data_IF_219010540218
#
_entry.id   IF_219010540218
#
_cell.length_a   1.000
_cell.length_b   1.000
_cell.length_c   1.000
_cell.angle_alpha   90.00
_cell.angle_beta   90.00
_cell.angle_gamma   90.00
#
_symmetry.space_group_name_H-M   'P 1'
#
loop_
_entity.id
_entity.type
_entity.pdbx_description
1 polymer ?
#
# COMPACT_ATOMS: atom_id res chain seq x y z
N UNK A 1 -8.75 -11.72 -23.23
CA UNK A 1 -10.04 -11.47 -22.64
C UNK A 1 -9.34 -11.22 -21.02
N UNK A 2 -9.79 -9.94 -20.60
CA UNK A 2 -9.52 -9.26 -19.10
C UNK A 2 -9.94 -10.05 -18.06
N UNK A 3 -9.41 -11.00 -17.67
CA UNK A 3 -9.54 -11.61 -16.63
C UNK A 3 -9.28 -10.60 -15.30
N UNK A 4 -10.38 -10.07 -14.81
CA UNK A 4 -9.91 -9.07 -13.66
C UNK A 4 -10.65 -10.09 -12.63
N UNK A 5 -10.49 -11.21 -12.20
CA UNK A 5 -11.19 -11.60 -10.86
C UNK A 5 -10.79 -10.31 -9.96
N UNK A 6 -11.85 -9.35 -9.36
CA UNK A 6 -12.04 -9.20 -8.28
C UNK A 6 -12.87 -8.37 -8.18
N UNK A 7 -14.74 -8.31 -7.14
CA UNK A 7 -15.41 -7.44 -7.27
C UNK A 7 -14.94 -6.31 -6.50
N UNK A 8 -13.82 -5.87 -6.21
CA UNK A 8 -13.19 -4.57 -5.24
C UNK A 8 -12.84 -3.67 -6.56
N UNK A 9 -12.98 -1.99 -6.41
CA UNK A 9 -11.75 -1.30 -7.05
C UNK A 9 -10.62 -1.53 -7.11
N UNK A 10 -10.11 -1.75 -6.46
CA UNK A 10 -8.86 -1.32 -6.25
C UNK A 10 -7.98 -2.64 -6.24
N UNK A 11 -6.85 -3.11 -7.33
CA UNK A 11 -6.63 -4.35 -7.58
C UNK A 11 -4.85 -3.85 -7.42
N UNK A 12 -4.34 -4.92 -6.99
CA UNK A 12 -2.68 -5.44 -7.23
C UNK A 12 -2.87 -6.89 -7.40
N UNK A 13 -1.91 -6.92 -8.51
CA UNK A 13 -1.06 -8.11 -8.79
C UNK A 13 1.04 -8.17 -8.73
N UNK A 14 1.29 -8.91 -8.37
CA UNK A 14 2.68 -9.32 -8.06
C UNK A 14 3.41 -10.33 -8.98
N UNK A 15 4.34 -9.87 -10.01
CA UNK A 15 4.74 -11.07 -10.54
C UNK A 15 5.39 -11.74 -9.94
N UNK A 16 5.18 -13.04 -9.91
CA UNK A 16 6.10 -14.00 -9.19
C UNK A 16 7.47 -14.43 -9.87
N UNK A 17 8.85 -14.23 -8.78
CA UNK A 17 9.86 -14.34 -9.47
C UNK A 17 10.28 -15.90 -10.32
N UNK A 18 10.00 -15.91 -11.14
CA UNK A 18 10.18 -17.68 -11.77
C UNK A 18 12.01 -18.29 -12.14
N UNK A 19 12.17 -17.28 -11.08
CA UNK A 19 13.87 -17.19 -11.34
C UNK A 19 14.79 -17.29 -9.72
N UNK A 20 15.69 -17.97 -9.97
CA UNK A 20 16.63 -17.47 -8.51
C UNK A 20 16.65 -16.19 -8.05
N UNK A 21 16.64 -15.69 -6.90
CA UNK A 21 16.38 -14.54 -6.21
C UNK A 21 17.95 -14.67 -5.74
N UNK A 22 18.60 -13.14 -5.71
CA UNK A 22 19.98 -12.89 -5.61
C UNK A 22 20.01 -13.05 -4.01
N UNK A 23 20.48 -13.71 -3.43
CA UNK A 23 21.16 -14.15 -2.14
C UNK A 23 21.80 -12.95 -1.34
N UNK A 24 22.93 -12.36 -1.89
CA UNK A 24 23.46 -11.36 -1.73
C UNK A 24 22.64 -9.79 -1.54
N UNK A 25 21.99 -9.62 -2.21
CA UNK A 25 20.54 -8.66 -1.85
C UNK A 25 19.78 -9.01 -0.82
N UNK A 26 19.11 -10.29 -0.82
CA UNK A 26 18.66 -10.73 0.17
C UNK A 26 19.19 -11.03 1.72
N UNK A 27 20.68 -11.46 1.75
CA UNK A 27 21.49 -10.76 3.40
C UNK A 27 21.27 -9.40 3.43
N UNK A 28 21.91 -8.46 2.60
CA UNK A 28 22.06 -7.33 2.73
C UNK A 28 21.06 -5.85 2.30
N UNK A 29 19.17 -6.25 2.40
CA UNK A 29 18.41 -6.22 2.25
C UNK A 29 17.95 -5.05 3.13
N UNK A 30 18.32 -5.28 4.19
CA UNK A 30 17.61 -4.40 5.49
C UNK A 30 18.89 -3.20 5.27
N UNK A 31 20.28 -3.06 4.90
CA UNK A 31 20.89 -1.80 4.52
C UNK A 31 20.76 -1.33 3.49
N UNK A 32 20.33 -1.83 2.42
CA UNK A 32 20.01 -1.33 0.88
C UNK A 32 18.63 -0.95 0.60
N UNK A 33 17.65 -1.00 1.88
CA UNK A 33 16.45 -0.63 1.71
C UNK A 33 16.27 1.03 2.47
N UNK A 34 17.99 1.04 3.81
CA UNK A 34 17.58 2.57 4.20
C UNK A 34 17.57 3.26 3.40
N UNK A 35 18.28 4.04 1.90
CA UNK A 35 18.26 5.04 1.19
C UNK A 35 16.51 5.42 1.24
N UNK A 36 16.53 4.26 0.93
CA UNK A 36 14.43 4.14 0.01
C UNK A 36 13.79 3.76 1.10
N UNK A 37 13.85 3.97 2.02
CA UNK A 37 13.29 3.98 3.55
C UNK A 37 13.45 5.43 3.99
N UNK A 38 14.36 6.12 3.91
CA UNK A 38 14.70 7.19 4.22
C UNK A 38 13.88 7.91 3.59
N UNK A 39 13.77 8.46 2.27
CA UNK A 39 13.30 9.25 1.18
C UNK A 39 11.33 8.82 1.63
N UNK A 40 11.16 7.71 1.57
CA UNK A 40 9.62 6.98 1.83
C UNK A 40 9.30 8.09 3.08
N UNK A 41 10.16 7.69 4.37
CA UNK A 41 9.90 8.09 5.61
C UNK A 41 9.55 9.77 5.09
N UNK A 42 10.88 10.46 4.45
CA UNK A 42 10.07 11.80 4.52
C UNK A 42 9.69 12.46 3.57
N UNK A 43 9.02 11.47 2.05
CA UNK A 43 7.98 12.20 1.54
C UNK A 43 6.36 11.92 2.41
N UNK A 44 6.72 11.00 3.33
CA UNK A 44 5.23 10.82 4.12
C UNK A 44 5.30 11.44 5.22
N UNK A 45 6.46 12.26 5.50
CA UNK A 45 6.71 13.47 7.09
C UNK A 45 6.96 14.71 6.33
N UNK A 46 5.81 15.16 5.90
CA UNK A 46 6.09 17.20 6.22
C UNK A 46 5.74 17.13 7.30
N UNK A 47 6.87 18.24 8.21
CA UNK A 47 6.90 19.21 8.86
C UNK A 47 6.45 20.37 8.57
N UNK A 48 5.29 20.91 8.70
CA UNK A 48 4.83 22.01 8.94
C UNK A 48 5.23 22.37 10.38
N UNK A 49 6.71 24.30 10.22
CA UNK A 49 6.52 24.50 11.33
C UNK A 49 5.90 25.79 11.63
N UNK A 50 4.76 25.55 12.61
CA UNK A 50 3.97 26.63 13.01
C UNK A 50 4.22 26.81 14.00
N UNK A 51 4.69 28.32 14.78
CA UNK A 51 5.46 28.64 15.94
C UNK A 51 4.99 27.77 17.31
N UNK A 52 5.81 27.75 18.04
CA UNK A 52 5.72 27.33 19.55
C UNK A 52 5.23 25.90 19.86
N UNK A 53 4.45 24.93 19.07
CA UNK A 53 3.92 23.95 19.31
C UNK A 53 4.21 23.12 18.10
N UNK A 54 5.31 22.16 18.66
CA UNK A 54 5.41 20.83 17.29
C UNK A 54 3.94 20.04 17.32
N UNK A 55 2.94 20.18 16.68
CA UNK A 55 2.28 19.67 15.83
C UNK A 55 2.32 19.09 14.91
N UNK A 56 3.05 18.04 14.31
CA UNK A 56 3.60 17.18 13.53
C UNK A 56 2.34 16.84 12.45
N UNK A 57 1.82 17.24 11.59
CA UNK A 57 0.87 16.49 10.71
C UNK A 57 1.94 15.97 9.68
N UNK A 58 1.68 14.75 9.66
CA UNK A 58 2.33 14.00 8.21
C UNK A 58 1.87 14.50 6.93
N UNK A 59 2.47 14.24 5.89
CA UNK A 59 1.72 14.29 4.41
C UNK A 59 0.92 13.80 4.29
N UNK A 60 0.49 12.88 4.54
CA UNK A 60 -0.78 11.88 4.71
C UNK A 60 -2.08 12.88 5.27
N UNK A 61 -1.42 13.45 6.41
CA UNK A 61 -2.37 14.38 7.14
C UNK A 61 -3.27 15.33 6.56
N UNK A 62 -2.29 16.08 5.21
CA UNK A 62 -2.41 17.67 5.26
C UNK A 62 -3.09 17.30 3.45
N UNK A 63 -2.93 16.17 2.89
CA UNK A 63 -3.96 15.36 1.47
C UNK A 63 -4.95 14.80 2.18
N UNK A 64 -5.06 13.99 3.12
CA UNK A 64 -5.83 13.54 3.79
C UNK A 64 -6.96 14.26 4.12
N UNK A 65 -6.46 15.21 5.14
CA UNK A 65 -7.67 15.95 5.31
C UNK A 65 -8.38 16.98 4.20
N UNK A 66 -7.80 17.98 3.78
CA UNK A 66 -7.67 18.58 2.54
C UNK A 66 -8.57 17.53 1.26
N UNK A 67 -8.62 16.54 1.73
CA UNK A 67 -9.32 15.86 0.65
C UNK A 67 -10.99 15.61 1.34
N UNK A 68 -10.78 15.12 2.62
CA UNK A 68 -12.03 14.71 3.08
C UNK A 68 -12.90 15.94 3.24
N UNK A 69 -12.31 17.54 3.36
CA UNK A 69 -13.28 18.34 3.14
C UNK A 69 -13.32 18.59 1.72
N UNK A 70 -12.46 18.58 0.63
CA UNK A 70 -13.05 18.94 -0.66
C UNK A 70 -14.33 18.25 -0.66
N UNK A 71 -14.01 16.89 -0.56
CA UNK A 71 -15.59 15.66 -0.47
C UNK A 71 -16.85 16.31 0.15
N UNK A 72 -16.73 16.78 1.26
CA UNK A 72 -17.37 17.44 2.23
C UNK A 72 -18.22 18.62 1.72
N UNK A 73 -17.09 19.72 1.14
CA UNK A 73 -17.98 20.77 0.59
C UNK A 73 -18.30 20.93 -0.72
N UNK A 74 -17.35 20.25 -1.50
CA UNK A 74 -17.16 20.41 -2.99
C UNK A 74 -17.61 19.14 -3.49
N UNK A 75 -17.53 18.27 -2.98
CA UNK A 75 -18.41 16.65 -3.84
C UNK A 75 -16.80 16.70 -4.50
N UNK A 76 -15.61 17.03 -4.78
CA UNK A 76 -14.48 16.84 -6.22
C UNK A 76 -13.31 16.43 -5.13
N UNK A 77 -13.08 15.33 -5.85
CA UNK A 77 -11.72 14.42 -5.84
C UNK A 77 -10.14 15.94 -6.77
N UNK A 78 -9.65 15.99 -6.86
CA UNK A 78 -8.66 17.18 -7.45
C UNK A 78 -7.90 15.66 -8.28
N UNK A 79 -7.79 16.05 -9.47
CA UNK A 79 -7.18 14.81 -10.12
C UNK A 79 -6.22 14.66 -9.46
N UNK A 80 -4.85 15.76 -9.45
CA UNK A 80 -3.55 15.93 -8.77
C UNK A 80 -3.22 15.14 -7.70
N UNK A 81 -4.18 15.51 -6.65
CA UNK A 81 -4.03 14.74 -5.58
C UNK A 81 -4.20 13.49 -5.76
N UNK A 82 -5.05 12.75 -6.57
CA UNK A 82 -5.35 11.19 -6.65
C UNK A 82 -4.21 11.06 -7.62
N UNK A 83 -3.51 11.64 -8.55
CA UNK A 83 -2.12 11.18 -8.75
C UNK A 83 -1.19 11.13 -7.89
N UNK A 84 -0.84 12.34 -7.25
CA UNK A 84 0.32 11.84 -6.11
C UNK A 84 -0.38 10.72 -5.35
N UNK A 85 -1.69 10.61 -4.87
CA UNK A 85 -1.53 9.37 -3.83
C UNK A 85 -1.22 8.22 -4.23
N UNK A 86 -1.75 8.06 -6.00
CA UNK A 86 -1.88 6.91 -6.75
C UNK A 86 -0.01 6.28 -6.67
N UNK A 87 0.75 7.45 -6.73
CA UNK A 87 2.09 7.26 -7.17
C UNK A 87 2.53 7.31 -6.24
N UNK A 88 2.27 7.77 -5.05
CA UNK A 88 2.93 7.61 -3.53
C UNK A 88 2.66 5.93 -2.72
N UNK A 89 1.37 5.66 -3.70
CA UNK A 89 1.05 4.14 -3.14
C UNK A 89 1.72 2.96 -4.04
N UNK A 90 1.70 3.13 -5.20
CA UNK A 90 2.68 2.45 -5.96
C UNK A 90 4.20 1.97 -5.36
N UNK A 91 4.85 3.55 -4.80
CA UNK A 91 5.91 3.70 -4.81
C UNK A 91 6.25 3.22 -3.56
N UNK A 92 5.04 3.04 -2.50
CA UNK A 92 5.42 2.55 -1.02
C UNK A 92 5.34 1.09 -1.35
N UNK A 93 4.15 0.44 -2.29
CA UNK A 93 3.68 -0.86 -2.37
C UNK A 93 5.30 -2.06 -3.04
N UNK A 94 5.93 -0.68 -4.00
CA UNK A 94 6.97 -1.75 -4.55
C UNK A 94 8.51 -1.80 -3.27
N UNK A 95 8.16 -0.87 -2.25
CA UNK A 95 9.50 -0.87 -1.35
C UNK A 95 8.96 -1.60 0.21
N UNK A 96 7.69 -2.17 -0.13
CA UNK A 96 6.93 -2.98 1.13
C UNK A 96 7.61 -4.59 -0.04
N UNK A 97 7.16 -4.67 -1.09
CA UNK A 97 7.30 -5.78 -1.79
C UNK A 97 8.94 -6.19 -1.51
N UNK A 98 9.30 -5.29 -1.89
CA UNK A 98 11.32 -5.49 -2.03
C UNK A 98 11.76 -5.82 -0.41
N UNK A 99 11.12 -5.14 0.70
CA UNK A 99 11.51 -5.57 2.07
C UNK A 99 11.09 -6.53 2.38
N UNK A 100 9.67 -7.23 1.91
CA UNK A 100 9.01 -8.56 1.84
C UNK A 100 9.95 -9.24 1.20
N UNK A 101 11.19 -9.32 0.39
CA UNK A 101 11.59 -10.37 -0.11
C UNK A 101 11.26 -11.19 -1.41
N UNK A 102 9.88 -9.98 -2.22
CA UNK A 102 8.61 -10.92 -3.03
C UNK A 102 9.64 -10.79 -4.21
N UNK A 103 10.63 -9.73 -4.09
CA UNK A 103 11.35 -9.28 -5.38
C UNK A 103 12.65 -8.84 -5.03
N UNK A 104 13.72 -8.99 -5.79
CA UNK A 104 14.89 -8.66 -5.33
C UNK A 104 15.18 -7.50 -6.38
N UNK A 105 14.52 -6.83 -7.11
CA UNK A 105 14.63 -5.59 -8.18
C UNK A 105 14.34 -4.41 -6.62
N UNK A 106 15.73 -3.52 -7.22
CA UNK A 106 15.88 -2.30 -6.37
C UNK A 106 14.73 -1.55 -6.70
N UNK A 107 13.75 -0.81 -5.62
CA UNK A 107 12.72 -0.10 -5.84
C UNK A 107 12.63 1.19 -6.79
N UNK A 108 11.95 1.22 -8.84
CA UNK A 108 11.97 2.41 -8.99
C UNK A 108 11.01 3.38 -8.43
N UNK A 109 11.31 4.84 -8.55
CA UNK A 109 10.00 5.65 -8.05
C UNK A 109 9.63 6.12 -9.20
N UNK A 110 9.57 5.91 -10.70
CA UNK A 110 8.78 5.80 -11.86
C UNK A 110 8.54 5.46 -12.66
N UNK A 111 9.86 4.01 -13.01
CA UNK A 111 9.65 3.03 -13.63
C UNK A 111 8.29 1.84 -13.02
N UNK A 112 7.74 1.06 -14.45
CA UNK A 112 6.91 0.26 -14.31
C UNK A 112 8.01 -0.97 -14.07
N UNK A 113 7.29 -1.82 -12.44
CA UNK A 113 8.12 -2.98 -12.27
C UNK A 113 7.08 -4.16 -11.89
N UNK A 114 7.69 -4.81 -11.53
CA UNK A 114 6.80 -6.31 -11.14
C UNK A 114 4.85 -6.07 -9.98
N UNK A 115 5.26 -4.92 -9.78
CA UNK A 115 3.86 -4.16 -9.12
C UNK A 115 2.73 -3.66 -9.97
N UNK A 116 1.86 -4.22 -10.13
CA UNK A 116 0.74 -3.91 -10.82
C UNK A 116 -0.64 -3.48 -9.59
N UNK A 117 -0.44 -2.57 -9.81
CA UNK A 117 -1.10 -1.38 -8.87
C UNK A 117 -2.07 -0.57 -9.56
N UNK A 118 -3.82 -0.69 -9.29
CA UNK A 118 -4.25 0.19 -10.05
C UNK A 118 -5.79 0.40 -9.33
N UNK A 119 -5.52 1.70 -9.30
CA UNK A 119 -7.31 2.02 -8.89
C UNK A 119 -7.96 3.04 -9.01
N UNK A 120 -9.21 3.04 -9.62
CA UNK A 120 -9.86 3.90 -10.73
C UNK A 120 -10.21 5.24 -10.01
N UNK A 121 -10.02 6.17 -10.44
CA UNK A 121 -10.07 7.57 -10.70
C UNK A 121 -11.47 7.47 -10.23
N UNK A 122 -11.94 7.76 -9.05
CA UNK A 122 -13.62 7.65 -8.66
C UNK A 122 -13.78 9.38 -8.91
N UNK A 123 -15.45 9.17 -9.49
CA UNK A 123 -16.57 10.17 -9.75
C UNK A 123 -17.34 10.73 -8.87
N UNK A 124 -16.70 11.70 -7.71
CA UNK A 124 -16.52 12.30 -6.47
C UNK A 124 -18.14 12.60 -6.37
N UNK A 125 -18.80 13.03 -7.25
CA UNK A 125 -20.62 13.65 -7.05
C UNK A 125 -20.99 12.27 -7.55
N UNK A 126 -20.85 11.20 -7.97
CA UNK A 126 -22.10 10.48 -8.23
C UNK A 126 -21.71 8.73 -7.56
N UNK A 127 -20.18 8.60 -7.25
CA UNK A 127 -19.49 7.11 -6.41
C UNK A 127 -19.63 7.71 -4.80
N UNK A 128 -19.37 8.63 -4.67
CA UNK A 128 -18.82 8.84 -3.10
C UNK A 128 -19.58 9.61 -2.59
N UNK A 129 -19.88 9.01 -1.02
CA UNK A 129 -21.19 10.30 -0.48
C UNK A 129 -20.08 11.03 0.64
N UNK A 130 -19.90 12.30 0.95
CA UNK A 130 -20.12 13.77 1.26
C UNK A 130 -19.91 13.29 2.53
N UNK A 131 -20.40 12.76 3.68
CA UNK A 131 -20.16 12.55 4.93
C UNK A 131 -19.60 11.31 5.43
N UNK A 132 -19.53 10.20 4.47
CA UNK A 132 -19.20 9.02 4.38
C UNK A 132 -17.82 9.00 5.31
N UNK A 133 -16.89 9.85 4.17
CA UNK A 133 -15.17 9.92 4.78
C UNK A 133 -15.07 10.50 6.08
N UNK A 134 -16.01 10.69 6.97
CA UNK A 134 -15.95 11.33 8.55
C UNK A 134 -15.74 9.77 9.25
N UNK A 135 -16.59 8.75 8.66
CA UNK A 135 -17.10 7.97 9.56
C UNK A 135 -16.23 6.17 8.74
N UNK A 136 -15.79 6.56 8.01
CA UNK A 136 -15.03 5.31 7.18
C UNK A 136 -13.86 5.06 8.05
N UNK A 137 -13.17 5.49 8.56
CA UNK A 137 -12.17 5.21 9.58
C UNK A 137 -12.64 4.46 10.86
N UNK A 138 -13.72 4.78 11.28
CA UNK A 138 -14.39 4.37 12.15
C UNK A 138 -14.83 3.01 11.66
N UNK A 139 -15.43 2.89 10.63
CA UNK A 139 -15.74 1.63 10.38
C UNK A 139 -14.54 0.23 9.71
N UNK A 140 -13.60 1.14 9.45
CA UNK A 140 -12.06 0.38 9.27
C UNK A 140 -11.17 -0.20 10.52
N UNK A 141 -11.91 0.38 11.81
CA UNK A 141 -11.47 -0.63 12.97
C UNK A 141 -11.24 -1.85 12.97
N UNK A 142 -12.39 -2.75 12.67
CA UNK A 142 -11.94 -4.09 13.05
C UNK A 142 -11.33 -4.25 11.69
N UNK A 143 -10.93 -4.08 10.77
CA UNK A 143 -9.87 -4.65 9.69
C UNK A 143 -8.64 -3.85 10.33
N UNK A 144 -8.19 -2.96 11.19
CA UNK A 144 -6.81 -2.51 11.69
C UNK A 144 -6.52 -3.70 12.47
N UNK A 145 -7.55 -4.37 12.98
CA UNK A 145 -7.41 -5.50 13.94
C UNK A 145 -7.11 -6.48 13.46
N UNK A 146 -7.65 -7.01 12.79
CA UNK A 146 -7.32 -7.98 11.66
C UNK A 146 -5.81 -8.27 10.93
N UNK A 147 -5.97 -7.06 10.33
CA UNK A 147 -4.54 -6.76 9.58
C UNK A 147 -3.31 -6.67 10.44
N UNK A 148 -3.66 -5.97 11.94
CA UNK A 148 -2.35 -6.06 12.68
C UNK A 148 -2.00 -7.64 12.68
N UNK A 149 -2.68 -8.50 13.47
CA UNK A 149 -2.05 -9.75 13.24
C UNK A 149 -1.57 -10.43 12.50
N UNK A 150 -2.57 -10.18 10.96
CA UNK A 150 -2.23 -10.83 9.71
C UNK A 150 -0.52 -9.90 9.30
N UNK A 151 -0.37 -8.76 9.81
CA UNK A 151 1.67 -8.15 9.88
C UNK A 151 1.92 -9.06 10.78
N UNK A 152 1.53 -9.03 11.54
CA UNK A 152 2.57 -10.51 12.53
C UNK A 152 2.78 -11.55 11.90
N UNK A 153 1.88 -12.24 11.13
CA UNK A 153 2.27 -13.45 10.62
C UNK A 153 3.25 -13.01 9.05
N UNK A 154 2.70 -12.02 8.54
CA UNK A 154 3.44 -11.78 7.15
C UNK A 154 5.48 -11.65 7.52
N UNK A 155 5.62 -10.87 8.96
CA UNK A 155 6.72 -10.58 9.38
C UNK A 155 7.43 -11.96 9.82
N UNK A 156 6.70 -13.19 10.27
CA UNK A 156 6.97 -14.20 10.10
C UNK A 156 7.47 -14.79 8.69
N UNK A 157 6.74 -14.85 8.32
CA UNK A 157 7.10 -15.97 6.44
C UNK A 157 7.95 -14.47 5.96
N UNK A 158 8.02 -13.57 6.04
CA UNK A 158 9.55 -12.77 5.48
C UNK A 158 11.18 -13.76 6.36
N UNK A 159 10.26 -14.26 7.29
CA UNK A 159 11.66 -14.82 8.05
C UNK A 159 12.02 -15.72 7.39
N UNK A 160 10.65 -16.83 7.52
CA UNK A 160 10.87 -17.71 6.92
C UNK A 160 11.60 -18.01 5.57
N UNK A 161 10.66 -17.01 4.33
CA UNK A 161 10.95 -16.75 3.29
C UNK A 161 13.10 -16.17 2.84
N UNK A 162 13.23 -16.04 3.55
CA UNK A 162 14.90 -15.28 3.95
C UNK A 162 15.36 -16.29 3.99
N UNK A 163 15.42 -17.57 5.18
CA UNK A 163 15.78 -18.58 4.95
C UNK A 163 15.83 -19.50 3.73
N UNK A 164 14.78 -19.70 3.59
CA UNK A 164 14.27 -20.32 2.65
C UNK A 164 15.12 -20.14 1.05
N UNK A 165 14.91 -18.81 0.67
CA UNK A 165 15.88 -18.04 -0.28
C UNK A 165 17.27 -18.17 -0.14
N UNK A 166 18.09 -18.15 1.19
CA UNK A 166 19.16 -18.41 1.10
C UNK A 166 19.88 -19.54 1.04
N UNK A 167 19.07 -20.82 1.30
CA UNK A 167 19.81 -22.26 0.78
C UNK A 167 19.07 -22.38 -0.36
N UNK A 168 17.70 -22.13 -1.00
CA UNK A 168 17.20 -22.76 -2.17
C UNK A 168 17.40 -21.86 -3.12
N UNK A 169 17.42 -20.25 -3.05
CA UNK A 169 17.32 -19.25 -3.62
C UNK A 169 15.82 -18.65 -4.57
N UNK A 170 15.23 -19.37 -3.83
CA UNK A 170 13.93 -19.60 -4.20
C UNK A 170 12.42 -19.15 -3.12
N UNK A 171 11.72 -18.45 -3.41
CA UNK A 171 10.55 -17.68 -2.59
C UNK A 171 9.69 -19.07 -2.43
N UNK A 172 9.22 -19.52 -0.91
CA UNK A 172 8.19 -20.46 -1.47
C UNK A 172 7.02 -19.59 -1.72
N UNK A 173 6.50 -20.51 -2.68
CA UNK A 173 5.09 -20.64 -3.68
C UNK A 173 3.73 -19.86 -2.35
N UNK A 174 3.52 -20.65 -1.91
CA UNK A 174 2.44 -20.31 -0.65
C UNK A 174 2.81 -19.92 0.35
N UNK A 175 4.09 -19.13 0.84
CA UNK A 175 4.11 -17.92 1.35
C UNK A 175 3.79 -16.79 0.54
N UNK A 176 4.20 -16.53 -0.49
CA UNK A 176 4.48 -15.39 -1.46
C UNK A 176 2.81 -15.47 -1.82
N UNK A 177 1.77 -15.82 -1.58
CA UNK A 177 0.40 -15.99 -2.31
C UNK A 177 -0.30 -15.45 -1.22
N UNK A 178 0.10 -15.30 0.41
CA UNK A 178 -0.35 -15.31 1.48
C UNK A 178 0.07 -13.94 1.56
N UNK A 179 1.44 -13.58 1.69
CA UNK A 179 2.15 -12.35 1.71
C UNK A 179 1.60 -11.15 0.55
N UNK A 180 1.52 -11.87 -0.65
CA UNK A 180 0.37 -10.58 -1.55
C UNK A 180 -1.00 -10.24 -1.34
N UNK A 181 -1.71 -11.85 -0.68
CA UNK A 181 -2.93 -11.38 -0.12
C UNK A 181 -3.40 -10.19 0.86
N UNK A 182 -2.83 -10.04 1.78
CA UNK A 182 -2.91 -9.43 2.88
C UNK A 182 -2.19 -7.92 2.14
N UNK A 183 -1.07 -7.87 1.42
CA UNK A 183 -0.95 -6.62 0.89
C UNK A 183 -1.78 -6.36 -0.10
N UNK A 184 -2.89 -7.16 -1.00
CA UNK A 184 -3.81 -7.23 -1.56
C UNK A 184 -5.37 -6.18 -0.54
N UNK A 185 -5.09 -6.47 1.09
CA UNK A 185 -5.84 -6.57 1.65
C UNK A 185 -5.85 -4.98 2.40
N UNK A 186 -4.41 -4.61 2.27
CA UNK A 186 -4.27 -3.54 3.37
C UNK A 186 -4.72 -2.19 1.72
N UNK A 187 -4.34 -2.83 0.59
CA UNK A 187 -4.43 -1.67 -0.62
C UNK A 187 -6.01 -1.17 -0.52
N UNK A 188 -7.01 -2.14 -0.45
CA UNK A 188 -8.31 -2.09 0.31
C UNK A 188 -8.67 -1.49 0.79
N UNK A 189 -8.04 -1.38 2.21
CA UNK A 189 -8.35 -0.93 3.09
C UNK A 189 -7.73 0.94 2.67
N UNK A 190 -6.86 0.71 2.46
CA UNK A 190 -6.53 2.02 1.92
C UNK A 190 -7.04 2.97 1.18
N UNK A 191 -7.80 2.08 0.19
CA UNK A 191 -8.56 2.76 -0.67
C UNK A 191 -9.97 3.00 0.01
N UNK A 192 -9.86 2.58 0.38
CA UNK A 192 -11.21 2.73 1.53
C UNK A 192 -11.58 3.89 2.48
N UNK A 193 -10.49 3.86 3.01
CA UNK A 193 -10.50 4.88 4.48
C UNK A 193 -9.50 5.93 4.88
N UNK A 194 -8.39 5.29 3.94
CA UNK A 194 -7.38 7.19 3.58
C UNK A 194 -6.91 7.57 2.11
N UNK A 195 -7.29 6.66 1.15
CA UNK A 195 -7.37 7.10 -0.28
C UNK A 195 -8.72 7.95 -0.80
N UNK A 196 -9.87 7.40 -0.13
CA UNK A 196 -11.27 8.09 -0.11
C UNK A 196 -11.55 7.40 -1.70
N UNK A 197 -10.72 6.74 -2.09
CA UNK A 197 -11.51 6.47 -3.90
C UNK A 197 -12.42 5.71 -3.40
N UNK A 198 -13.35 4.63 -2.30
CA UNK A 198 -14.35 4.16 -2.78
C UNK A 198 -15.51 3.77 -1.48
N UNK A 199 -16.77 3.78 -1.79
CA UNK A 199 -17.68 3.91 -0.36
C UNK A 199 -17.88 2.58 -0.19
N UNK A 200 -17.05 1.54 -1.23
CA UNK A 200 -17.57 0.21 -1.12
C UNK A 200 -16.75 -0.43 0.48
N UNK A 201 -17.49 -1.16 1.21
CA UNK A 201 -16.71 -1.70 2.35
C UNK A 201 -16.26 -3.15 2.03
N UNK A 202 -14.75 -2.79 2.41
CA UNK A 202 -13.71 -4.10 2.28
C UNK A 202 -14.45 -5.09 2.31
N UNK A 203 -14.18 -6.46 1.94
CA UNK A 203 -14.48 -7.43 2.03
C UNK A 203 -13.28 -8.42 2.86
N UNK A 204 -13.70 -9.22 4.22
CA UNK A 204 -12.32 -9.72 5.13
C UNK A 204 -11.58 -11.03 4.57
N UNK A 205 -10.88 -10.79 3.33
CA UNK A 205 -10.30 -11.51 2.77
C UNK A 205 -9.03 -11.38 2.02
N UNK A 206 -7.78 -11.72 2.09
CA UNK A 206 -6.85 -12.18 1.38
C UNK A 206 -7.11 -12.20 0.00
N UNK A 207 -8.31 -12.69 -0.29
CA UNK A 207 -8.04 -12.88 -1.78
C UNK A 207 -7.67 -13.54 -2.94
N UNK A 208 -8.49 -14.74 -3.68
CA UNK A 208 -7.40 -14.99 -4.46
C UNK A 208 -8.08 -14.52 -5.75
#
# INVERSE_FOLDING_TARGET
MENIPSGFPATLEIDYPDRELDRLTTVFRLFTVIPIAVILALLTRASVHAGSGNHVFGSGGIVFLTTVLMLLFRQKYPRWWFDWNLALTRFSTRVAVYLALLRDEYPSTDDEQAVHLQIPYPDARQELNRWLPLVKWFLAIPHYVVLWFLSIAVFFCVIIAWFAILFTGRYPRSLFDFVVGVFRWWLRVAAYAFLLTTDRYPPFSTGT
#
